data_IF_237927335616
#
_entry.id   IF_237927335616
#
_cell.length_a   1.000
_cell.length_b   1.000
_cell.length_c   1.000
_cell.angle_alpha   90.00
_cell.angle_beta   90.00
_cell.angle_gamma   90.00
#
_symmetry.space_group_name_H-M   'P 1'
#
loop_
_entity.id
_entity.type
_entity.pdbx_description
1 polymer ?
#
# COMPACT_ATOMS: atom_id res chain seq x y z
N UNK A 1 -8.09 -10.41 -13.14
CA UNK A 1 -6.82 -9.76 -12.93
C UNK A 1 -5.94 -10.77 -13.40
N UNK A 2 -6.61 -12.36 -13.58
CA UNK A 2 -5.58 -13.52 -14.33
C UNK A 2 -5.04 -12.80 -16.04
N UNK A 3 -3.76 -12.78 -15.54
CA UNK A 3 -3.06 -12.04 -16.94
C UNK A 3 -2.88 -10.91 -17.17
N UNK A 4 -2.58 -9.87 -16.03
CA UNK A 4 -1.54 -8.68 -15.29
C UNK A 4 -0.19 -8.76 -15.59
N UNK A 5 0.44 -10.33 -14.66
CA UNK A 5 1.45 -10.52 -14.59
C UNK A 5 2.37 -10.19 -15.70
N UNK A 6 2.15 -10.81 -17.06
CA UNK A 6 3.34 -10.30 -18.14
C UNK A 6 3.26 -9.01 -18.38
N UNK A 7 1.50 -8.39 -18.17
CA UNK A 7 2.14 -6.22 -18.16
C UNK A 7 2.99 -6.28 -17.21
N UNK A 8 2.63 -6.39 -16.06
CA UNK A 8 3.64 -5.62 -15.09
C UNK A 8 5.04 -6.15 -15.25
N UNK A 9 5.58 -7.42 -15.56
CA UNK A 9 6.53 -7.63 -15.87
C UNK A 9 7.24 -6.85 -16.71
N UNK A 10 6.52 -5.98 -18.35
CA UNK A 10 7.42 -6.02 -19.48
C UNK A 10 6.88 -3.90 -19.06
N UNK A 11 6.18 -3.50 -18.36
CA UNK A 11 6.09 -2.27 -17.72
C UNK A 11 7.31 -2.18 -16.67
N UNK A 12 7.93 -3.19 -15.95
CA UNK A 12 8.84 -2.96 -15.17
C UNK A 12 10.62 -3.51 -15.98
N UNK A 13 10.45 -4.03 -16.69
CA UNK A 13 11.60 -4.51 -17.80
C UNK A 13 12.16 -2.62 -18.55
N UNK A 14 11.05 -2.37 -19.05
CA UNK A 14 11.16 -1.32 -19.79
C UNK A 14 11.43 -0.05 -18.83
N UNK A 15 10.93 0.40 -17.37
CA UNK A 15 11.82 0.82 -16.74
C UNK A 15 12.84 0.94 -15.75
N UNK A 16 13.42 -0.30 -16.07
CA UNK A 16 14.56 -1.05 -15.69
C UNK A 16 15.58 -0.67 -16.46
N UNK A 17 14.98 -0.80 -17.83
CA UNK A 17 15.98 -0.77 -18.99
C UNK A 17 16.28 1.03 -19.09
N UNK A 18 15.59 1.48 -18.49
CA UNK A 18 15.00 3.27 -19.23
C UNK A 18 16.04 3.88 -18.44
N UNK A 19 15.75 3.54 -16.42
CA UNK A 19 16.29 4.56 -15.23
C UNK A 19 17.47 3.58 -14.63
N UNK A 20 17.68 2.49 -15.03
CA UNK A 20 18.81 1.80 -14.75
C UNK A 20 19.29 1.49 -12.84
N UNK A 21 17.59 1.42 -12.21
CA UNK A 21 17.65 1.63 -11.12
C UNK A 21 18.55 0.52 -10.15
N UNK A 22 19.05 0.75 -8.82
CA UNK A 22 19.86 -0.30 -7.52
C UNK A 22 18.55 -1.07 -7.34
N UNK A 23 17.57 -0.83 -7.31
CA UNK A 23 16.33 -1.87 -7.03
C UNK A 23 14.72 -1.49 -7.27
N UNK A 24 14.11 -2.08 -7.26
CA UNK A 24 12.53 -1.59 -7.64
C UNK A 24 11.80 -2.31 -6.71
N UNK A 25 10.53 -1.32 -6.43
CA UNK A 25 9.53 -1.53 -5.74
C UNK A 25 8.13 -1.66 -5.68
N UNK A 26 7.57 -2.38 -5.74
CA UNK A 26 6.08 -2.82 -6.43
C UNK A 26 5.56 -2.01 -5.44
N UNK A 27 4.72 -0.77 -5.08
CA UNK A 27 4.30 -0.08 -3.78
C UNK A 27 3.07 -0.10 -4.23
N UNK A 28 2.29 -1.66 -4.52
CA UNK A 28 0.88 -2.03 -4.75
C UNK A 28 0.73 -3.77 -3.94
N UNK A 29 -0.29 -3.36 -2.70
CA UNK A 29 -0.22 -4.94 -2.47
C UNK A 29 -0.95 -5.69 -3.67
N UNK A 30 -2.30 -5.39 -4.28
CA UNK A 30 -2.49 -6.28 -5.51
C UNK A 30 -1.50 -6.58 -6.54
N UNK A 31 -0.77 -5.83 -7.13
CA UNK A 31 0.34 -6.33 -7.69
C UNK A 31 1.38 -6.77 -7.55
N UNK A 32 2.23 -7.03 -6.58
CA UNK A 32 2.67 -7.50 -5.32
C UNK A 32 2.01 -9.40 -5.59
N UNK A 33 0.83 -9.28 -5.29
CA UNK A 33 0.41 -10.78 -5.04
C UNK A 33 0.45 -11.51 -6.04
N UNK A 34 0.34 -10.68 -7.15
CA UNK A 34 0.15 -11.55 -8.39
C UNK A 34 1.29 -11.45 -9.42
N UNK A 35 2.04 -10.51 -9.32
CA UNK A 35 3.24 -10.14 -10.20
C UNK A 35 4.66 -10.38 -9.69
N UNK A 36 4.90 -10.46 -8.30
CA UNK A 36 6.14 -10.42 -7.57
C UNK A 36 7.57 -11.86 -8.15
N UNK A 37 7.10 -12.80 -7.92
CA UNK A 37 7.67 -14.08 -7.98
C UNK A 37 7.96 -13.97 -9.78
N UNK A 38 7.00 -13.83 -10.79
CA UNK A 38 7.65 -13.47 -12.10
C UNK A 38 8.72 -12.36 -12.48
N UNK A 39 8.29 -11.13 -11.68
CA UNK A 39 8.86 -10.04 -11.75
C UNK A 39 10.50 -10.41 -11.36
N UNK A 40 10.27 -10.67 -10.23
CA UNK A 40 12.19 -11.67 -9.90
C UNK A 40 12.62 -12.77 -10.39
N UNK A 41 11.76 -13.07 -11.15
CA UNK A 41 12.38 -14.49 -12.06
C UNK A 41 12.78 -13.80 -13.65
N UNK A 42 12.85 -12.40 -13.73
CA UNK A 42 12.89 -12.26 -15.03
C UNK A 42 13.09 -10.86 -15.06
N UNK A 43 13.98 -10.29 -13.82
CA UNK A 43 14.72 -9.04 -13.95
C UNK A 43 16.03 -9.52 -12.59
N UNK A 44 16.97 -9.13 -13.49
CA UNK A 44 18.16 -9.19 -12.67
C UNK A 44 18.87 -8.32 -11.97
N UNK A 45 17.60 -8.02 -10.84
CA UNK A 45 17.81 -6.79 -10.33
C UNK A 45 17.02 -6.86 -8.85
N UNK A 46 17.51 -6.47 -7.45
CA UNK A 46 16.85 -6.64 -6.37
C UNK A 46 15.20 -6.04 -6.64
N UNK A 47 13.91 -6.63 -6.01
CA UNK A 47 12.39 -6.39 -6.11
C UNK A 47 12.04 -6.60 -4.57
N UNK A 48 11.42 -5.50 -4.50
CA UNK A 48 10.75 -5.55 -3.20
C UNK A 48 9.42 -5.31 -3.30
N UNK A 49 8.45 -6.64 -2.56
CA UNK A 49 6.54 -6.38 -3.28
C UNK A 49 6.25 -5.40 -2.08
N UNK A 50 5.11 -5.38 -1.73
CA UNK A 50 4.47 -4.64 -1.14
C UNK A 50 3.38 -5.76 -0.18
N UNK A 51 3.43 -6.19 0.79
CA UNK A 51 2.35 -6.87 1.42
C UNK A 51 1.40 -6.44 2.44
N UNK A 52 0.09 -7.43 2.76
CA UNK A 52 -0.32 -6.58 3.65
C UNK A 52 0.03 -6.78 4.91
N UNK A 53 0.29 -5.98 6.07
CA UNK A 53 1.00 -6.01 7.81
C UNK A 53 0.53 -6.57 9.17
N UNK A 54 0.01 -8.18 8.44
CA UNK A 54 -1.42 -8.59 9.19
C UNK A 54 -0.07 -9.38 10.39
N UNK A 55 1.22 -9.50 10.25
CA UNK A 55 2.29 -9.87 11.04
C UNK A 55 2.15 -8.91 12.36
N UNK A 56 2.64 -8.15 12.19
CA UNK A 56 2.49 -6.27 13.04
C UNK A 56 1.35 -6.12 13.69
N UNK A 57 0.27 -6.42 13.04
CA UNK A 57 -0.94 -6.03 13.33
C UNK A 57 -1.68 -7.12 14.78
N UNK A 58 -1.32 -8.56 14.45
CA UNK A 58 -1.21 -9.86 14.96
C UNK A 58 -0.16 -9.42 16.41
N UNK A 59 0.59 -8.61 16.42
CA UNK A 59 1.79 -8.76 17.13
C UNK A 59 0.93 -7.33 18.59
N UNK A 60 0.44 -6.56 17.89
CA UNK A 60 -0.10 -5.55 18.75
C UNK A 60 -1.30 -5.47 19.27
N UNK A 61 -2.64 -6.05 18.51
CA UNK A 61 -4.16 -6.52 18.73
C UNK A 61 -3.85 -7.04 20.26
N UNK A 62 -5.07 -6.38 20.90
CA UNK A 62 -5.28 -7.20 22.01
C UNK A 62 -6.89 -7.87 22.43
N UNK A 63 -7.85 -6.79 21.78
CA UNK A 63 -8.99 -8.35 20.97
C UNK A 63 -8.69 -9.01 20.15
N UNK A 64 -7.53 -9.34 19.68
CA UNK A 64 -7.63 -10.19 18.39
C UNK A 64 -8.66 -10.01 17.45
N UNK A 65 -9.15 -9.03 17.18
CA UNK A 65 -9.82 -9.36 16.29
C UNK A 65 -9.19 -7.71 15.71
N UNK A 66 -8.89 -8.18 14.22
CA UNK A 66 -7.81 -7.37 13.01
C UNK A 66 -8.68 -6.97 12.49
N UNK A 67 -8.82 -5.87 11.56
CA UNK A 67 -9.64 -5.27 10.43
C UNK A 67 -8.50 -5.37 8.95
N UNK A 68 -8.93 -5.88 7.71
CA UNK A 68 -7.87 -5.78 6.80
C UNK A 68 -8.34 -4.99 5.85
N UNK A 69 -8.15 -3.46 5.94
CA UNK A 69 -8.79 -2.60 4.47
C UNK A 69 -7.90 -2.81 3.28
N UNK A 70 -8.84 -2.70 2.56
CA UNK A 70 -7.85 -2.73 1.44
C UNK A 70 -8.90 -2.95 -0.32
N UNK A 71 -8.04 -3.17 -1.02
CA UNK A 71 -9.26 -3.19 -2.26
C UNK A 71 -9.95 -4.75 -2.67
N UNK A 72 -11.02 -4.30 -3.21
CA UNK A 72 -12.13 -5.82 -2.98
C UNK A 72 -10.76 -6.78 -3.60
N UNK A 73 -9.68 -6.82 -4.57
CA UNK A 73 -8.89 -7.93 -5.45
C UNK A 73 -8.38 -7.87 -4.09
N UNK A 74 -7.17 -7.06 -3.34
CA UNK A 74 -6.56 -7.59 -2.43
C UNK A 74 -6.81 -8.58 -0.93
N UNK A 75 -8.22 -8.23 -0.47
CA UNK A 75 -8.88 -8.58 0.53
C UNK A 75 -9.46 -9.91 -0.28
N UNK A 76 -9.76 -10.52 -1.36
CA UNK A 76 -10.19 -11.24 -1.39
C UNK A 76 -8.83 -12.57 -2.15
N UNK A 77 -7.69 -12.12 -1.83
CA UNK A 77 -6.22 -13.29 -2.41
C UNK A 77 -6.19 -14.18 -1.28
N UNK A 78 -5.92 -15.35 -1.71
CA UNK A 78 -5.97 -16.83 -1.20
C UNK A 78 -4.37 -16.33 -0.03
N UNK A 79 -3.71 -15.28 -0.87
CA UNK A 79 -2.45 -15.03 -0.21
C UNK A 79 -2.83 -14.26 1.46
N UNK A 80 -3.67 -13.56 1.55
CA UNK A 80 -4.36 -12.80 2.68
C UNK A 80 -4.63 -13.85 3.75
N UNK A 81 -5.04 -14.90 3.53
CA UNK A 81 -5.84 -16.58 4.31
C UNK A 81 -4.03 -16.97 4.63
N UNK A 82 -3.08 -17.43 3.85
CA UNK A 82 -1.79 -17.92 3.86
C UNK A 82 -1.09 -17.06 5.29
N UNK A 83 -0.79 -15.32 4.64
CA UNK A 83 -0.46 -14.64 5.92
C UNK A 83 -1.11 -14.80 7.26
N UNK A 84 -2.81 -14.76 7.01
CA UNK A 84 -3.35 -14.44 8.56
C UNK A 84 -3.33 -16.02 9.27
N UNK A 85 -3.25 -17.21 8.25
CA UNK A 85 -2.88 -18.66 9.01
C UNK A 85 -1.74 -19.12 9.73
N UNK A 86 -0.27 -18.18 8.98
CA UNK A 86 1.02 -18.35 9.58
C UNK A 86 1.02 -17.34 10.61
N UNK A 87 0.61 -16.24 10.74
CA UNK A 87 0.69 -14.58 11.45
C UNK A 87 0.46 -14.66 12.79
N UNK A 88 -1.29 -14.99 12.63
CA UNK A 88 -2.71 -14.41 13.42
C UNK A 88 -3.48 -15.96 13.56
N UNK A 89 -3.21 -16.75 13.60
CA UNK A 89 -4.04 -17.99 13.93
C UNK A 89 -4.77 -18.01 15.08
N UNK A 90 -4.48 -17.05 15.74
CA UNK A 90 -5.47 -17.04 17.26
C UNK A 90 -6.28 -15.84 17.20
N UNK A 91 -6.25 -15.11 15.90
CA UNK A 91 -7.15 -13.87 15.71
C UNK A 91 -7.84 -13.89 14.98
N UNK A 92 -9.22 -13.45 14.58
CA UNK A 92 -10.38 -13.33 13.82
C UNK A 92 -9.87 -12.02 12.85
N UNK A 93 -9.90 -12.12 11.43
CA UNK A 93 -9.39 -11.25 10.32
C UNK A 93 -10.82 -11.00 9.72
N UNK A 94 -11.25 -9.52 10.17
CA UNK A 94 -12.54 -9.04 8.66
C UNK A 94 -11.78 -8.60 8.08
N UNK A 95 -12.40 -8.70 6.97
CA UNK A 95 -11.83 -8.09 5.52
C UNK A 95 -12.92 -7.30 5.11
N UNK A 96 -12.52 -5.88 4.63
CA UNK A 96 -13.26 -4.94 4.06
C UNK A 96 -12.49 -4.47 2.39
N UNK A 97 -13.17 -4.54 1.28
CA UNK A 97 -12.82 -3.95 0.18
C UNK A 97 -13.38 -2.31 0.12
N UNK A 98 -12.46 -1.43 -0.05
CA UNK A 98 -13.35 -0.01 -0.10
C UNK A 98 -12.85 0.48 -1.14
N UNK A 99 -13.31 0.94 -2.42
CA UNK A 99 -12.57 1.40 -3.77
C UNK A 99 -13.06 3.33 -3.50
N UNK A 100 -14.16 3.42 -2.14
CA UNK A 100 -14.58 4.46 -2.23
C UNK A 100 -13.37 5.47 -1.44
N UNK A 101 -12.54 4.19 -0.49
CA UNK A 101 -11.52 4.86 -0.06
C UNK A 101 -10.14 5.18 -0.75
N UNK A 102 -9.75 4.93 -1.94
CA UNK A 102 -8.81 4.89 -3.20
C UNK A 102 -9.05 5.86 -3.74
N UNK A 103 -10.58 6.68 -3.63
CA UNK A 103 -10.74 7.71 -5.02
C UNK A 103 -10.58 8.88 -3.52
N UNK A 104 -11.65 8.78 -2.09
CA UNK A 104 -11.21 9.52 -1.50
C UNK A 104 -9.15 10.04 -1.37
N UNK A 105 -8.72 9.09 -1.87
CA UNK A 105 -7.25 9.35 -0.78
C UNK A 105 -6.75 9.75 -2.20
N UNK A 106 -6.62 9.33 -3.49
CA UNK A 106 -6.71 10.16 -4.70
C UNK A 106 -6.82 11.91 -4.59
N UNK A 107 -8.17 11.63 -4.10
CA UNK A 107 -8.57 13.26 -3.95
C UNK A 107 -7.96 14.08 -2.91
N UNK A 108 -7.65 13.82 -2.42
CA UNK A 108 -6.43 14.43 -0.90
C UNK A 108 -5.26 14.51 -2.01
N UNK A 109 -4.96 13.26 -2.25
CA UNK A 109 -3.66 13.94 -3.12
C UNK A 109 -3.26 14.96 -4.49
N UNK A 110 -4.85 14.96 -4.96
CA UNK A 110 -5.05 15.97 -5.88
C UNK A 110 -5.55 17.41 -4.73
N UNK A 111 -5.21 17.54 -4.06
CA UNK A 111 -5.31 18.92 -2.99
C UNK A 111 -6.99 19.32 -2.59
N UNK A 112 -7.46 18.24 -2.94
CA UNK A 112 -9.47 18.38 -2.40
C UNK A 112 -9.42 17.80 -0.64
N UNK A 113 -10.37 18.76 -0.42
CA UNK A 113 -10.74 18.31 0.97
C UNK A 113 -11.22 17.58 1.25
N UNK A 114 -11.06 16.35 1.85
CA UNK A 114 -11.55 15.04 2.57
C UNK A 114 -12.19 14.86 3.94
N UNK A 115 -13.80 14.75 3.79
CA UNK A 115 -14.06 14.89 5.64
C UNK A 115 -13.86 13.13 5.99
N UNK A 116 -13.83 13.89 7.50
CA UNK A 116 -14.09 12.83 8.46
C UNK A 116 -14.68 11.59 7.74
N UNK A 117 -16.34 11.60 7.71
CA UNK A 117 -17.77 11.41 8.05
C UNK A 117 -17.38 10.71 6.27
N UNK A 118 -16.79 11.02 5.45
CA UNK A 118 -16.88 10.60 4.18
C UNK A 118 -16.21 9.07 4.08
N UNK A 119 -14.79 9.27 5.05
CA UNK A 119 -14.19 8.43 5.37
C UNK A 119 -14.76 7.71 6.30
N UNK A 120 -15.28 7.44 7.10
CA UNK A 120 -16.15 6.98 8.18
C UNK A 120 -17.08 5.83 7.46
N UNK A 121 -18.05 6.27 6.59
CA UNK A 121 -19.19 6.02 5.88
C UNK A 121 -18.02 4.95 4.92
N UNK A 122 -17.40 5.14 4.31
CA UNK A 122 -16.19 4.36 3.42
C UNK A 122 -16.12 3.04 3.80
N UNK A 123 -15.44 3.19 5.42
CA UNK A 123 -14.84 2.13 5.93
C UNK A 123 -16.04 1.79 7.01
N UNK A 124 -16.87 2.26 7.43
CA UNK A 124 -17.76 1.53 8.39
C UNK A 124 -18.26 0.35 8.20
N UNK A 125 -18.53 -0.40 6.92
CA UNK A 125 -19.73 -1.50 6.65
C UNK A 125 -18.01 -3.11 7.36
N UNK A 126 -16.84 -2.48 8.01
CA UNK A 126 -15.77 -3.46 8.36
C UNK A 126 -16.31 -3.44 9.77
N UNK A 127 -17.07 -2.57 10.08
CA UNK A 127 -17.22 -2.16 12.09
C UNK A 127 -19.18 -2.53 12.41
N UNK A 128 -19.34 -2.44 11.40
CA UNK A 128 -21.08 -3.30 11.16
C UNK A 128 -21.11 -5.09 11.98
N UNK A 129 -20.45 -5.65 11.33
CA UNK A 129 -20.43 -7.13 11.97
C UNK A 129 -20.17 -7.26 13.36
N UNK A 130 -20.73 -8.84 13.48
CA UNK A 130 -21.14 -8.97 14.88
C UNK A 130 -19.83 -8.81 16.08
N UNK A 131 -18.44 -8.62 14.95
CA UNK A 131 -17.29 -9.09 15.71
C UNK A 131 -16.44 -7.61 15.22
N UNK A 132 -17.08 -6.65 14.62
CA UNK A 132 -16.63 -5.38 13.71
C UNK A 132 -16.52 -4.56 15.23
N UNK A 133 -17.14 -4.12 16.18
CA UNK A 133 -17.08 -3.63 17.61
C UNK A 133 -16.14 -3.75 18.40
N UNK A 134 -15.59 -4.99 18.10
CA UNK A 134 -13.99 -5.36 19.02
C UNK A 134 -12.74 -5.50 17.57
N UNK A 135 -12.88 -4.71 16.94
CA UNK A 135 -12.06 -4.60 16.03
C UNK A 135 -10.59 -2.88 17.04
N UNK A 136 -9.42 -3.88 17.01
CA UNK A 136 -8.71 -2.79 17.87
C UNK A 136 -7.82 -2.33 17.37
N UNK A 137 -7.58 -3.01 16.35
CA UNK A 137 -6.37 -2.77 15.16
C UNK A 137 -6.65 -3.06 13.53
N UNK A 138 -6.39 -2.33 12.84
CA UNK A 138 -6.90 -2.06 11.11
C UNK A 138 -5.32 -2.25 10.39
N UNK A 139 -5.37 -3.30 9.77
CA UNK A 139 -4.38 -3.16 8.32
C UNK A 139 -4.26 -2.75 7.31
N UNK A 140 -3.89 -1.12 7.07
CA UNK A 140 -4.00 -0.74 5.84
C UNK A 140 -3.20 -1.42 4.35
N UNK A 141 -4.01 -2.38 4.17
CA UNK A 141 -3.64 -2.81 2.95
C UNK A 141 -4.09 -2.64 1.35
N UNK A 142 -3.59 -1.10 1.48
CA UNK A 142 -4.15 -0.28 -0.02
C UNK A 142 -2.58 0.59 0.09
N UNK A 143 -1.98 0.85 -0.39
CA UNK A 143 -0.67 1.96 0.03
C UNK A 143 -1.23 3.81 -0.72
N UNK A 144 -2.68 3.78 -0.57
CA UNK A 144 -3.39 4.50 -0.66
C UNK A 144 -3.87 5.00 0.44
N UNK A 145 -4.02 4.17 1.32
CA UNK A 145 -5.11 4.48 2.70
C UNK A 145 -4.16 5.23 3.84
N UNK A 146 -2.90 4.53 3.85
CA UNK A 146 -1.82 5.77 4.54
C UNK A 146 -2.14 7.26 4.52
N UNK A 147 -2.62 7.65 3.43
CA UNK A 147 -2.86 9.25 3.41
C UNK A 147 -3.62 9.64 3.68
N UNK A 148 -5.16 8.48 4.00
CA UNK A 148 -6.38 9.35 4.97
C UNK A 148 -6.23 8.89 6.49
N UNK A 149 -5.38 8.07 6.54
CA UNK A 149 -4.86 7.64 8.27
C UNK A 149 -4.93 8.49 9.55
N UNK A 150 -5.31 10.12 9.17
CA UNK A 150 -5.70 11.02 9.84
C UNK A 150 -7.02 11.25 10.29
N UNK A 151 -8.15 11.36 8.93
CA UNK A 151 -9.18 10.83 9.11
C UNK A 151 -10.17 9.50 10.00
N UNK A 152 -9.18 8.65 9.35
CA UNK A 152 -9.19 7.29 10.20
C UNK A 152 -9.14 7.42 11.47
N UNK A 153 -8.07 7.97 11.75
CA UNK A 153 -8.01 7.94 13.23
C UNK A 153 -9.07 9.25 13.86
N UNK A 154 -9.49 9.53 13.62
CA UNK A 154 -10.57 10.47 13.83
C UNK A 154 -12.06 9.77 13.91
N UNK A 155 -12.29 9.20 12.63
CA UNK A 155 -13.42 7.87 12.43
C UNK A 155 -13.19 7.23 13.64
N UNK A 156 -12.43 6.85 13.70
CA UNK A 156 -12.26 5.46 14.77
C UNK A 156 -11.16 5.41 15.71
N UNK A 157 -11.44 6.12 16.88
CA UNK A 157 -10.32 7.07 17.65
C UNK A 157 -9.79 5.86 18.59
N UNK A 158 -10.48 4.71 18.84
CA UNK A 158 -9.90 3.72 19.69
C UNK A 158 -8.97 2.44 18.40
N UNK A 159 -9.17 2.73 17.76
CA UNK A 159 -8.31 1.85 16.47
C UNK A 159 -7.12 1.94 16.32
N UNK A 160 -6.02 1.42 16.25
CA UNK A 160 -4.96 1.24 15.98
C UNK A 160 -4.45 0.68 14.42
N UNK A 161 -3.93 1.45 13.69
CA UNK A 161 -3.35 1.53 12.33
C UNK A 161 -2.38 0.97 12.40
N UNK A 162 -1.55 -0.11 10.88
CA UNK A 162 -0.71 -0.52 10.50
C UNK A 162 -0.59 -0.68 8.83
N UNK A 163 0.86 -0.45 8.48
CA UNK A 163 1.42 -0.32 7.30
C UNK A 163 2.37 -1.45 7.05
N UNK A 164 2.36 -1.62 5.73
CA UNK A 164 3.26 -1.91 5.18
C UNK A 164 4.94 -1.03 4.93
N UNK A 165 4.93 0.02 5.63
CA UNK A 165 5.78 0.96 5.06
C UNK A 165 7.17 0.25 5.72
N UNK A 166 7.08 0.89 7.48
CA UNK A 166 8.31 0.52 8.24
C UNK A 166 9.16 -1.03 7.31
N UNK A 167 8.44 -1.81 6.87
CA UNK A 167 8.87 -3.04 6.73
C UNK A 167 9.25 -3.28 5.39
N UNK A 168 8.92 -2.47 4.79
CA UNK A 168 9.21 -2.48 2.88
C UNK A 168 11.15 -1.30 3.24
N UNK A 169 10.69 -0.16 4.12
CA UNK A 169 11.82 0.67 4.22
C UNK A 169 13.00 -0.43 4.85
N UNK A 170 12.82 -1.17 6.01
CA UNK A 170 14.11 -2.28 6.62
C UNK A 170 14.72 -2.95 5.56
N UNK A 171 13.52 -3.43 4.18
CA UNK A 171 13.77 -4.62 3.79
C UNK A 171 14.80 -3.66 2.28
N UNK A 172 14.80 -2.37 1.99
CA UNK A 172 15.04 -1.81 0.97
C UNK A 172 16.63 -1.58 1.94
N UNK A 173 16.59 -0.73 3.41
CA UNK A 173 17.73 -0.66 3.51
C UNK A 173 19.15 -1.69 3.72
N UNK A 174 18.35 -3.30 4.03
CA UNK A 174 19.42 -4.53 3.84
C UNK A 174 19.69 -4.48 2.80
N UNK A 175 18.46 -4.06 1.57
CA UNK A 175 19.40 -4.81 0.06
C UNK A 175 20.50 -3.73 -0.75
N UNK A 176 20.20 -2.50 -0.05
CA UNK A 176 20.95 -1.54 -0.63
C UNK A 176 22.15 -1.25 0.78
N UNK A 177 22.37 -2.08 1.33
CA UNK A 177 23.68 -1.78 2.60
C UNK A 177 25.03 -1.50 1.97
N UNK A 178 25.65 -0.75 2.47
CA UNK A 178 27.09 -0.78 1.64
C UNK A 178 27.26 0.21 0.37
N UNK A 179 25.83 0.61 -0.04
CA UNK A 179 26.09 0.72 -0.95
C UNK A 179 26.62 2.21 -1.08
N UNK A 180 27.07 2.95 -1.82
CA UNK A 180 27.18 4.65 -1.92
C UNK A 180 25.99 5.13 -2.29
N UNK A 181 25.56 6.35 -1.15
CA UNK A 181 24.59 7.40 -1.08
C UNK A 181 24.85 8.72 -1.16
N UNK A 182 24.00 9.41 -2.25
CA UNK A 182 24.66 11.04 -2.37
C UNK A 182 24.47 11.63 -0.91
N UNK A 183 25.47 12.18 -0.70
CA UNK A 183 25.53 13.40 0.32
C UNK A 183 24.07 14.11 0.22
N UNK A 184 23.46 14.79 -0.80
CA UNK A 184 22.35 15.22 -0.44
C UNK A 184 21.21 15.01 -1.26
N UNK A 185 20.12 14.53 -1.18
CA UNK A 185 19.05 13.78 -1.65
C UNK A 185 19.04 14.39 -3.15
N UNK A 186 18.37 13.63 -3.91
CA UNK A 186 17.73 13.97 -5.28
C UNK A 186 16.43 14.28 -4.94
N UNK A 187 15.71 14.81 -5.48
CA UNK A 187 14.49 15.36 -5.74
C UNK A 187 13.84 13.54 -6.34
N UNK A 188 12.58 13.57 -5.85
CA UNK A 188 11.98 12.78 -6.71
C UNK A 188 11.25 12.75 -7.92
N UNK A 189 10.97 12.08 -9.17
CA UNK A 189 10.48 12.25 -10.20
C UNK A 189 9.38 11.09 -10.12
N UNK A 190 7.58 11.74 -10.57
CA UNK A 190 6.73 11.03 -10.82
C UNK A 190 6.51 10.85 -11.98
N UNK A 191 6.45 9.76 -12.48
CA UNK A 191 5.95 9.39 -14.17
C UNK A 191 4.89 8.23 -14.37
N UNK A 192 3.87 9.16 -14.96
CA UNK A 192 2.65 8.34 -15.34
C UNK A 192 2.93 7.82 -17.06
N UNK A 193 2.26 6.88 -17.10
CA UNK A 193 2.42 5.88 -17.95
C UNK A 193 1.59 5.68 -19.34
N UNK A 194 0.26 6.75 -18.86
CA UNK A 194 -0.28 7.34 -19.50
C UNK A 194 -0.89 8.54 -19.10
N UNK A 195 -2.05 8.92 -19.49
CA UNK A 195 -2.72 10.51 -19.24
C UNK A 195 -3.33 9.90 -17.91
N UNK A 196 -3.15 10.49 -16.70
CA UNK A 196 -3.94 10.56 -15.42
C UNK A 196 -5.39 10.73 -15.53
N UNK A 197 -6.06 10.06 -14.58
CA UNK A 197 -7.81 10.83 -15.28
C UNK A 197 -7.49 11.95 -13.88
N UNK A 198 -6.33 12.00 -13.07
CA UNK A 198 -6.50 12.78 -12.14
C UNK A 198 -4.78 13.20 -11.97
N UNK A 199 -4.56 14.60 -11.94
CA UNK A 199 -3.35 14.96 -11.34
C UNK A 199 -2.95 15.64 -10.19
N UNK A 200 -2.11 14.65 -9.31
CA UNK A 200 -1.76 14.75 -7.71
C UNK A 200 -1.51 16.74 -8.07
N UNK A 201 -1.68 16.93 -6.84
CA UNK A 201 -1.28 18.88 -6.66
C UNK A 201 0.18 18.65 -6.50
N UNK A 202 0.91 19.86 -6.87
CA UNK A 202 2.56 19.62 -6.68
C UNK A 202 3.16 19.76 -5.35
N UNK A 203 1.96 20.83 -4.71
CA UNK A 203 2.71 21.13 -3.11
C UNK A 203 2.47 19.54 -2.67
N UNK A 204 1.88 19.13 -2.63
CA UNK A 204 0.99 17.37 -2.26
C UNK A 204 2.62 16.70 -2.95
N UNK A 205 2.74 16.80 -3.48
CA UNK A 205 4.02 15.99 -4.14
C UNK A 205 5.65 16.71 -3.68
N UNK A 206 5.68 17.79 -3.41
CA UNK A 206 6.77 18.15 -2.85
C UNK A 206 6.76 17.92 -1.47
N UNK A 207 5.80 18.17 -0.81
CA UNK A 207 5.97 17.21 0.84
C UNK A 207 6.59 15.40 0.94
N UNK A 208 6.26 15.05 -0.41
CA UNK A 208 7.00 13.37 -0.71
C UNK A 208 8.19 13.83 -0.99
N UNK A 209 8.87 15.03 -1.30
CA UNK A 209 10.38 14.67 -2.24
C UNK A 209 10.11 14.40 -3.42
N UNK A 210 9.06 14.57 -4.27
CA UNK A 210 8.90 14.42 -5.34
C UNK A 210 8.48 16.12 -6.53
N UNK A 211 9.92 16.09 -6.72
CA UNK A 211 10.14 17.83 -7.54
C UNK A 211 9.42 17.43 -9.33
N UNK A 212 9.71 16.79 -9.99
CA UNK A 212 9.18 16.27 -11.02
C UNK A 212 8.01 15.28 -11.58
N UNK A 213 6.93 16.31 -12.55
CA UNK A 213 5.91 15.22 -13.52
C UNK A 213 6.74 14.68 -14.56
N UNK A 214 6.42 13.34 -15.14
CA UNK A 214 6.73 13.26 -16.43
C UNK A 214 5.58 12.32 -16.86
N UNK A 215 5.56 12.11 -18.38
CA UNK A 215 4.54 11.54 -18.57
C UNK A 215 4.74 10.52 -19.90
N UNK A 216 4.61 9.38 -20.12
CA UNK A 216 5.72 8.50 -21.21
C UNK A 216 4.22 8.48 -21.91
#
# INVERSE_FOLDING_TARGET
YLGQEPFIQLLLGRLVERFHPRLAVIACNTASTIALDHVRSALDLPVVGTVPAIKPAAEISKSRVIGVLGTEATVRQPYVDDLAAKFSSDCTIIRHGSPELVKLAEAKLAGDQVSVEAVRAAAQPMFDGPEGNSIDTVVLACTHFPLLEEELRQAFPNVSYVDGGAGIARRIAYLTKGQPWPSVPSGGTLLFTGTPARRPLESSLAKLGIGQILTM
#
